data_IF_332681670701
#
_entry.id   IF_332681670701
#
_cell.length_a   1.000
_cell.length_b   1.000
_cell.length_c   1.000
_cell.angle_alpha   90.00
_cell.angle_beta   90.00
_cell.angle_gamma   90.00
#
_symmetry.space_group_name_H-M   'P 1'
#
loop_
_entity.id
_entity.type
_entity.pdbx_description
1 polymer ?
#
# COMPACT_ATOMS: atom_id res chain seq x y z
N UNK A 1 -16.72 4.52 5.95
CA UNK A 1 -18.28 4.62 6.48
C UNK A 1 -18.99 5.53 5.33
N UNK A 2 -18.70 6.12 4.27
CA UNK A 2 -19.40 6.96 3.05
C UNK A 2 -19.79 5.98 1.99
N UNK A 3 -18.91 4.95 1.82
CA UNK A 3 -18.94 3.74 0.97
C UNK A 3 -20.14 2.55 1.29
N UNK A 4 -20.03 2.53 2.42
CA UNK A 4 -20.75 1.35 3.15
C UNK A 4 -22.32 1.18 2.77
N UNK A 5 -23.01 2.27 2.60
CA UNK A 5 -24.23 2.43 2.29
C UNK A 5 -24.78 2.08 0.87
N UNK A 6 -23.88 2.88 -0.18
CA UNK A 6 -24.25 2.35 -1.50
C UNK A 6 -23.46 0.72 -1.94
N UNK A 7 -22.61 0.11 -1.09
CA UNK A 7 -22.31 -1.01 -1.57
C UNK A 7 -22.69 -1.97 -1.07
N UNK A 8 -23.91 -1.86 0.36
CA UNK A 8 -24.54 -2.74 0.70
C UNK A 8 -26.02 -2.70 -0.24
N UNK A 9 -26.26 -1.63 -0.59
CA UNK A 9 -27.74 -1.81 -1.42
C UNK A 9 -27.90 -2.27 -2.75
N UNK A 10 -26.21 -2.09 -3.44
CA UNK A 10 -25.72 -2.36 -4.74
C UNK A 10 -26.04 -4.14 -4.50
N UNK A 11 -25.09 -4.27 -3.99
CA UNK A 11 -25.25 -6.14 -3.31
C UNK A 11 -26.51 -6.69 -3.02
N UNK A 12 -27.68 -5.67 -2.16
CA UNK A 12 -28.72 -6.37 -2.39
C UNK A 12 -29.92 -6.58 -3.34
N UNK A 13 -29.20 -5.76 -4.04
CA UNK A 13 -29.77 -5.55 -6.09
C UNK A 13 -29.15 -6.74 -6.72
N UNK A 14 -28.34 -6.74 -6.68
CA UNK A 14 -27.37 -8.16 -7.55
C UNK A 14 -27.39 -9.44 -7.08
N UNK A 15 -27.91 -9.40 -5.71
CA UNK A 15 -28.60 -10.86 -5.38
C UNK A 15 -29.78 -11.00 -5.47
N UNK A 16 -30.59 -9.68 -5.69
CA UNK A 16 -31.65 -10.46 -6.02
C UNK A 16 -32.14 -10.27 -7.58
N UNK A 17 -30.67 -9.74 -8.87
CA UNK A 17 -30.58 -10.35 -9.53
C UNK A 17 -29.75 -11.46 -10.05
N UNK A 18 -29.77 -12.55 -9.15
CA UNK A 18 -28.87 -13.44 -9.11
C UNK A 18 -27.46 -13.11 -10.23
N UNK A 19 -27.05 -12.00 -9.68
CA UNK A 19 -25.91 -11.65 -10.20
C UNK A 19 -24.35 -11.64 -9.16
N UNK A 20 -23.74 -12.14 -9.51
CA UNK A 20 -22.08 -11.92 -8.31
C UNK A 20 -21.00 -10.97 -8.94
N UNK A 21 -21.02 -9.97 -8.42
CA UNK A 21 -20.27 -8.35 -8.46
C UNK A 21 -19.26 -8.67 -7.46
N UNK A 22 -18.19 -8.72 -7.62
CA UNK A 22 -16.94 -8.67 -6.75
C UNK A 22 -16.31 -6.92 -6.79
N UNK A 23 -16.53 -6.30 -5.62
CA UNK A 23 -15.69 -4.93 -5.43
C UNK A 23 -14.20 -5.02 -5.14
N UNK A 24 -13.09 -4.38 -4.96
CA UNK A 24 -12.08 -4.22 -5.01
C UNK A 24 -11.39 -3.25 -3.88
N UNK A 25 -10.94 -3.30 -2.64
CA UNK A 25 -10.24 -2.69 -2.01
C UNK A 25 -9.14 -2.51 -1.55
N UNK A 26 -8.20 -1.90 -2.13
CA UNK A 26 -6.60 -2.16 -1.73
C UNK A 26 -6.05 -0.98 -0.88
N UNK A 27 -5.60 -1.21 0.57
CA UNK A 27 -5.15 -0.29 1.40
C UNK A 27 -2.88 -0.72 1.14
N UNK A 28 -2.91 0.65 0.76
CA UNK A 28 -1.64 1.06 1.15
C UNK A 28 -0.43 1.05 2.66
N UNK A 29 -0.19 -0.42 2.57
CA UNK A 29 0.69 -0.61 4.08
C UNK A 29 2.24 -0.17 3.30
N UNK A 30 3.01 -0.76 4.54
CA UNK A 30 4.60 -0.45 3.81
C UNK A 30 5.37 -1.40 4.87
N UNK A 31 6.70 -2.21 4.25
CA UNK A 31 7.14 -2.75 5.12
C UNK A 31 7.97 -2.76 6.01
N UNK A 32 7.79 -1.21 6.82
CA UNK A 32 7.48 -0.86 7.95
C UNK A 32 6.98 -0.92 8.93
N UNK A 33 5.33 -1.33 8.30
CA UNK A 33 5.01 -1.71 9.06
C UNK A 33 4.75 -3.05 9.14
N UNK A 34 4.93 -3.78 8.62
CA UNK A 34 5.38 -5.24 8.83
C UNK A 34 6.74 -5.37 9.83
N UNK A 35 7.71 -4.86 9.54
CA UNK A 35 9.47 -5.38 9.73
C UNK A 35 9.60 -4.15 11.13
N UNK A 36 9.00 -3.63 11.39
CA UNK A 36 9.62 -2.05 11.89
C UNK A 36 11.01 -1.56 10.75
N UNK A 37 11.09 -0.64 11.33
CA UNK A 37 12.30 0.22 11.31
C UNK A 37 12.69 1.70 11.93
N UNK A 38 13.93 1.98 12.01
CA UNK A 38 14.65 2.16 13.26
C UNK A 38 14.08 3.80 13.48
N UNK A 39 13.70 4.20 13.82
CA UNK A 39 13.38 6.20 13.87
C UNK A 39 11.93 6.04 13.45
N UNK A 40 11.40 5.32 13.02
CA UNK A 40 9.72 4.88 12.49
C UNK A 40 8.83 4.56 13.34
N UNK A 41 9.12 4.70 14.59
CA UNK A 41 8.07 4.06 15.21
C UNK A 41 6.29 4.41 14.80
N UNK A 42 5.96 5.75 15.04
CA UNK A 42 4.83 6.35 15.06
C UNK A 42 4.30 5.64 13.09
N UNK A 43 5.19 5.74 12.45
CA UNK A 43 4.65 5.38 11.06
C UNK A 43 4.79 3.70 11.08
N UNK A 44 5.60 3.40 11.37
CA UNK A 44 5.18 1.96 11.52
C UNK A 44 4.27 1.52 12.09
N UNK A 45 3.57 1.67 13.40
CA UNK A 45 2.42 1.53 13.77
C UNK A 45 1.04 1.80 13.19
N UNK A 46 1.36 3.24 12.92
CA UNK A 46 0.34 3.20 11.73
C UNK A 46 0.22 2.20 10.35
N UNK A 47 1.02 2.08 9.58
CA UNK A 47 1.17 0.99 8.73
C UNK A 47 0.96 -0.59 8.89
N UNK A 48 1.59 -0.79 10.31
CA UNK A 48 0.54 -2.01 11.25
C UNK A 48 -0.69 -2.30 11.37
N UNK A 49 -1.44 -0.71 11.28
CA UNK A 49 -2.74 -0.68 12.07
C UNK A 49 -3.63 -1.35 10.35
N UNK A 50 -2.71 -0.67 9.40
CA UNK A 50 -3.90 -1.18 8.41
C UNK A 50 -4.01 -2.48 7.73
N UNK A 51 -3.25 -3.47 8.17
CA UNK A 51 -3.11 -4.80 8.25
C UNK A 51 -4.25 -5.38 9.16
N UNK A 52 -4.23 -5.21 10.39
CA UNK A 52 -5.25 -5.06 10.92
C UNK A 52 -6.73 -4.89 10.53
N UNK A 53 -7.11 -3.59 10.25
CA UNK A 53 -7.65 -3.08 9.54
C UNK A 53 -8.24 -3.81 8.25
N UNK A 54 -7.27 -4.08 7.23
CA UNK A 54 -7.95 -5.29 5.75
C UNK A 54 -8.33 -6.68 6.56
N UNK A 55 -7.65 -6.72 7.25
CA UNK A 55 -8.16 -8.01 8.11
C UNK A 55 -9.62 -8.19 8.55
N UNK A 56 -9.73 -7.18 9.60
CA UNK A 56 -10.86 -6.83 9.96
C UNK A 56 -12.21 -6.67 8.77
N UNK A 57 -12.15 -5.62 7.65
CA UNK A 57 -13.51 -5.26 7.01
C UNK A 57 -13.00 -6.39 5.94
N UNK A 58 -11.95 -7.23 5.55
CA UNK A 58 -12.47 -8.95 5.10
C UNK A 58 -13.07 -9.69 5.09
N UNK A 59 -13.31 -9.78 6.62
CA UNK A 59 -14.36 -10.33 7.28
C UNK A 59 -15.74 -9.95 7.13
N UNK A 60 -15.99 -8.34 7.55
CA UNK A 60 -16.61 -7.64 7.62
C UNK A 60 -17.98 -7.69 6.16
N UNK A 61 -17.07 -8.08 4.73
CA UNK A 61 -17.21 -6.95 3.91
C UNK A 61 -17.58 -8.14 2.79
N UNK A 62 -16.78 -8.96 2.99
CA UNK A 62 -17.03 -10.49 2.27
C UNK A 62 -18.55 -10.92 1.90
N UNK A 63 -19.29 -10.89 2.59
CA UNK A 63 -20.68 -11.23 2.44
C UNK A 63 -21.34 -10.45 1.51
N UNK A 64 -20.47 -8.86 0.81
CA UNK A 64 -21.27 -7.97 -0.07
C UNK A 64 -19.77 -8.19 -1.00
N UNK A 65 -19.45 -9.32 -1.72
CA UNK A 65 -18.76 -9.53 -2.23
C UNK A 65 -17.59 -8.13 -2.50
N UNK A 66 -17.11 -8.21 -1.29
CA UNK A 66 -15.69 -7.00 -1.45
C UNK A 66 -14.48 -7.71 -1.19
N UNK A 67 -13.74 -7.83 -1.83
CA UNK A 67 -12.29 -7.81 -1.32
C UNK A 67 -11.72 -6.91 -0.46
N UNK A 68 -10.90 -7.18 0.36
CA UNK A 68 -10.32 -6.26 1.04
C UNK A 68 -8.91 -6.42 1.13
N UNK A 69 -7.96 -6.36 0.83
CA UNK A 69 -6.22 -6.62 0.56
C UNK A 69 -5.72 -5.59 0.80
N UNK A 70 -4.01 -5.92 1.50
CA UNK A 70 -3.36 -4.64 1.46
C UNK A 70 -1.93 -4.88 0.70
N UNK A 71 -1.57 -3.77 0.38
CA UNK A 71 -0.21 -3.73 -0.53
C UNK A 71 1.19 -3.26 0.47
N UNK A 72 2.23 -4.02 0.99
CA UNK A 72 3.30 -3.19 1.61
C UNK A 72 4.48 -3.18 0.73
N UNK A 73 4.63 -1.99 0.54
CA UNK A 73 5.93 -1.23 -0.25
C UNK A 73 6.69 -1.14 0.28
N UNK A 74 8.12 -2.21 -0.01
CA UNK A 74 9.35 -1.41 -0.07
C UNK A 74 10.34 0.14 -0.36
N UNK A 75 11.28 -0.09 -0.72
CA UNK A 75 11.78 1.00 -1.22
C UNK A 75 10.85 0.88 -3.12
N UNK A 76 10.09 2.24 -3.46
CA UNK A 76 10.06 2.66 -4.44
C UNK A 76 10.15 3.88 -4.98
N UNK A 77 11.07 4.31 -6.32
CA UNK A 77 11.57 5.30 -6.56
C UNK A 77 10.35 6.65 -6.89
N UNK A 78 10.47 7.46 -6.37
CA UNK A 78 9.48 8.39 -6.32
C UNK A 78 9.80 9.88 -5.83
N UNK A 79 9.15 10.95 -6.61
CA UNK A 79 9.79 12.08 -6.03
C UNK A 79 10.17 12.63 -4.42
N UNK A 80 9.16 11.82 -3.80
CA UNK A 80 9.78 11.72 -1.91
C UNK A 80 10.83 10.95 -2.05
N UNK A 81 11.59 10.27 -2.35
CA UNK A 81 12.58 9.03 -2.60
C UNK A 81 14.04 9.28 -3.61
N UNK A 82 13.79 10.28 -4.08
CA UNK A 82 14.98 11.20 -5.01
C UNK A 82 15.73 11.19 -3.97
N UNK A 83 16.87 11.09 -4.53
CA UNK A 83 18.24 10.85 -4.01
C UNK A 83 18.65 12.49 -3.78
N UNK A 84 18.83 13.09 -2.64
CA UNK A 84 19.10 14.23 -1.95
C UNK A 84 20.86 14.84 -2.88
N UNK A 85 20.67 15.43 -4.21
CA UNK A 85 22.28 15.71 -4.61
C UNK A 85 21.94 17.27 -3.64
N UNK A 86 23.38 17.82 -3.77
CA UNK A 86 23.44 19.14 -3.36
C UNK A 86 22.67 20.52 -3.49
N UNK A 87 21.62 20.50 -4.46
CA UNK A 87 20.71 21.06 -4.47
C UNK A 87 19.35 20.43 -4.09
N UNK A 88 19.25 20.15 -3.16
CA UNK A 88 18.19 19.56 -2.44
C UNK A 88 17.00 20.14 -2.77
N UNK A 89 15.74 19.60 -3.31
CA UNK A 89 14.64 20.40 -2.98
C UNK A 89 13.89 20.16 -2.08
N UNK A 90 13.38 21.48 -1.39
CA UNK A 90 13.05 21.74 0.00
C UNK A 90 11.34 22.19 -0.22
N UNK A 91 10.70 21.60 0.54
CA UNK A 91 9.62 22.14 0.89
C UNK A 91 9.40 23.03 2.31
N UNK A 92 8.55 24.32 1.67
CA UNK A 92 8.37 25.04 3.11
C UNK A 92 6.99 25.06 3.79
N UNK A 93 7.24 24.49 4.77
CA UNK A 93 6.08 24.11 5.69
C UNK A 93 6.14 25.30 7.16
N UNK A 94 5.31 26.48 7.07
CA UNK A 94 4.73 27.40 8.02
C UNK A 94 6.21 28.02 8.00
N UNK A 95 7.22 28.62 6.97
CA UNK A 95 8.66 28.93 6.80
C UNK A 95 9.55 28.47 6.97
N UNK A 96 9.53 26.93 7.78
CA UNK A 96 10.45 25.60 8.03
C UNK A 96 10.83 25.54 6.69
N UNK A 97 11.92 25.79 5.83
CA UNK A 97 12.58 24.48 4.52
C UNK A 97 13.14 23.11 5.05
N UNK A 98 12.14 22.42 4.26
CA UNK A 98 12.23 20.65 4.65
C UNK A 98 12.92 20.34 3.71
N UNK A 99 14.28 19.48 3.91
CA UNK A 99 14.77 19.40 2.68
C UNK A 99 13.67 17.67 2.45
N UNK A 100 13.52 17.65 0.96
CA UNK A 100 12.56 16.63 0.52
C UNK A 100 13.93 15.31 -0.09
N UNK A 101 13.40 14.24 0.19
CA UNK A 101 14.56 13.14 -0.60
C UNK A 101 15.27 12.39 0.38
N UNK A 102 16.01 11.57 -0.13
CA UNK A 102 16.61 10.57 1.05
C UNK A 102 18.41 10.75 0.34
N UNK A 103 19.21 10.29 1.14
CA UNK A 103 20.55 10.60 0.97
C UNK A 103 21.28 9.45 0.17
N UNK A 104 21.27 9.61 -0.97
CA UNK A 104 22.15 8.78 -2.10
C UNK A 104 22.58 7.28 -1.18
N UNK A 105 23.83 7.61 -0.51
CA UNK A 105 24.09 6.28 0.13
C UNK A 105 22.78 5.52 1.02
N UNK A 106 22.09 6.28 1.09
CA UNK A 106 21.21 5.24 1.93
C UNK A 106 20.02 4.75 1.50
N UNK A 107 19.97 5.28 -0.01
CA UNK A 107 19.24 4.58 -1.20
C UNK A 107 20.19 3.35 -1.74
N UNK A 108 21.44 3.73 -1.98
CA UNK A 108 22.37 2.40 -2.28
C UNK A 108 22.06 1.22 -1.32
N UNK A 109 22.58 1.53 -0.06
CA UNK A 109 22.61 0.60 0.97
C UNK A 109 21.10 -0.02 0.92
N UNK A 110 19.89 0.63 0.87
CA UNK A 110 18.83 0.02 0.82
C UNK A 110 18.39 -0.72 -0.18
N UNK A 111 19.15 -0.54 -1.30
CA UNK A 111 18.86 -1.28 -2.61
C UNK A 111 19.49 -2.34 -2.91
N UNK A 112 20.80 -2.17 -1.98
CA UNK A 112 21.62 -3.88 -1.83
C UNK A 112 21.07 -4.86 -0.86
N UNK A 113 20.59 -4.43 -0.06
CA UNK A 113 19.30 -5.45 0.77
C UNK A 113 18.52 -5.77 0.23
N UNK A 114 18.05 -5.73 -0.97
CA UNK A 114 17.18 -6.36 -1.62
C UNK A 114 17.76 -7.39 -2.58
N UNK A 115 16.76 -8.62 -2.67
CA UNK A 115 17.68 -9.76 -3.35
C UNK A 115 17.34 -9.35 -4.85
N UNK A 116 16.18 -8.44 -5.33
CA UNK A 116 16.77 -7.77 -6.96
C UNK A 116 17.70 -6.77 -6.80
N UNK A 117 18.46 -6.26 -6.45
CA UNK A 117 19.42 -5.11 -5.75
C UNK A 117 19.23 -3.79 -6.69
N UNK A 118 17.89 -3.64 -6.38
CA UNK A 118 17.21 -2.41 -6.49
C UNK A 118 16.11 -1.93 -6.30
N UNK A 119 15.45 -0.59 -5.58
CA UNK A 119 14.23 0.01 -5.64
C UNK A 119 13.06 -0.39 -6.53
N UNK A 120 11.86 -0.77 -6.43
CA UNK A 120 11.28 -0.57 -7.53
C UNK A 120 10.26 0.06 -8.49
N UNK A 121 10.14 0.24 -9.19
CA UNK A 121 9.35 1.75 -9.53
C UNK A 121 7.93 1.78 -9.45
N UNK A 122 7.83 3.36 -10.02
CA UNK A 122 6.41 3.40 -9.57
C UNK A 122 5.07 2.06 -10.28
N UNK A 123 5.57 2.14 -11.22
CA UNK A 123 4.67 1.12 -11.66
C UNK A 123 4.67 -0.10 -11.53
N UNK A 124 5.94 -0.54 -11.05
CA UNK A 124 5.90 -1.85 -10.78
C UNK A 124 4.97 -1.97 -9.52
N UNK A 125 5.29 -0.78 -8.47
CA UNK A 125 4.18 -0.86 -7.39
C UNK A 125 2.97 -0.81 -8.03
N UNK A 126 2.45 0.27 -8.96
CA UNK A 126 0.98 0.46 -9.37
C UNK A 126 0.66 -1.09 -10.05
N UNK A 127 1.49 -1.81 -10.98
CA UNK A 127 1.01 -3.37 -11.06
C UNK A 127 1.03 -4.25 -9.70
N UNK A 128 1.81 -4.43 -8.24
CA UNK A 128 1.32 -4.82 -7.71
C UNK A 128 -0.11 -4.69 -7.06
N UNK A 129 -0.78 -3.73 -6.50
CA UNK A 129 -2.07 -3.26 -6.91
C UNK A 129 -3.24 -3.57 -7.23
N UNK A 130 -2.80 -3.27 -9.34
CA UNK A 130 -3.79 -3.81 -9.78
C UNK A 130 -3.94 -5.53 -9.84
N UNK A 131 -2.61 -6.34 -9.43
CA UNK A 131 -2.81 -7.54 -9.32
C UNK A 131 -4.16 -7.71 -8.48
N UNK A 132 -4.32 -7.30 -7.68
CA UNK A 132 -5.13 -7.42 -6.32
C UNK A 132 -6.76 -6.49 -6.75
N UNK A 133 -6.63 -6.22 -8.01
CA UNK A 133 -8.06 -5.42 -8.55
C UNK A 133 -8.83 -6.21 -10.25
N UNK A 134 -8.07 -7.29 -10.48
CA UNK A 134 -8.06 -7.97 -11.57
C UNK A 134 -9.40 -8.90 -11.67
N UNK A 135 -10.01 -9.74 -11.78
CA UNK A 135 -11.30 -10.79 -11.79
C UNK A 135 -10.57 -12.35 -11.06
N UNK A 136 -9.09 -12.15 -11.71
CA UNK A 136 -8.48 -13.53 -11.10
C UNK A 136 -8.54 -13.53 -9.41
N UNK A 137 -7.90 -12.55 -9.13
CA UNK A 137 -8.20 -12.14 -7.34
C UNK A 137 -9.46 -12.20 -6.83
N UNK A 138 -10.65 -12.93 -7.65
CA UNK A 138 -11.26 -12.71 -6.60
C UNK A 138 -11.98 -13.69 -5.73
N UNK A 139 -10.89 -14.37 -5.08
CA UNK A 139 -10.71 -15.39 -4.64
C UNK A 139 -9.66 -14.81 -3.36
N UNK A 140 -9.13 -13.79 -3.66
CA UNK A 140 -7.87 -13.39 -2.52
C UNK A 140 -8.55 -12.30 -1.52
N UNK A 141 -8.67 -12.42 -0.50
CA UNK A 141 -9.44 -10.95 0.46
C UNK A 141 -8.39 -11.19 2.01
N UNK A 142 -8.43 -10.16 2.63
CA UNK A 142 -7.48 -10.35 3.85
C UNK A 142 -6.16 -10.48 3.79
N UNK A 143 -5.52 -10.41 2.73
CA UNK A 143 -3.92 -10.80 2.33
C UNK A 143 -3.17 -9.32 2.45
N UNK A 144 -2.13 -9.72 3.04
CA UNK A 144 -1.23 -8.81 3.25
C UNK A 144 -0.15 -8.92 1.36
N UNK A 145 0.14 -8.15 0.63
CA UNK A 145 0.91 -8.39 -0.53
C UNK A 145 2.55 -7.83 -0.11
N UNK A 146 3.58 -8.22 -0.39
CA UNK A 146 4.75 -7.48 -0.06
C UNK A 146 5.55 -7.15 -1.56
N UNK A 147 5.49 -5.92 -1.37
CA UNK A 147 6.27 -5.57 -2.73
C UNK A 147 7.08 -4.52 -2.58
N UNK A 148 8.22 -5.34 -2.65
CA UNK A 148 9.83 -4.62 -1.51
C UNK A 148 11.12 -5.69 -2.59
N UNK A 149 11.04 -6.00 -3.31
CA UNK A 149 12.16 -6.70 -4.22
C UNK A 149 12.81 -7.66 -3.19
N UNK A 150 12.35 -8.20 -2.62
CA UNK A 150 12.65 -9.07 -1.11
C UNK A 150 13.62 -8.88 0.02
N UNK A 151 13.30 -7.97 0.76
CA UNK A 151 13.91 -7.79 1.53
C UNK A 151 14.07 -8.75 2.55
#
# INVERSE_FOLDING_TARGET
>A
RAAAGPIREAAKREKAEDREIFRKIVNISSTSGVFGNAGQANYSSAKAAIVGLTRAMSREWGRYKVNVNAVAFGLVHTRLTQALDTDAASIDIEGHQIPVGVQRAVLEAAGSRMSLGRGGTAEEAAGAVYLLCIPESNYITGQLLLCDGGR
#
